data_IF_021019681519
#
_entry.id   IF_021019681519
#
_cell.length_a   1.000
_cell.length_b   1.000
_cell.length_c   1.000
_cell.angle_alpha   90.00
_cell.angle_beta   90.00
_cell.angle_gamma   90.00
#
_symmetry.space_group_name_H-M   'P 1'
#
loop_
_entity.id
_entity.type
_entity.pdbx_description
1 polymer ?
#
# COMPACT_ATOMS: atom_id res chain seq x y z
N UNK A 1 -17.76 -20.10 -11.39
CA UNK A 1 -17.66 -19.37 -12.41
C UNK A 1 -15.95 -20.14 -12.78
N UNK A 2 -15.83 -20.76 -14.34
CA UNK A 2 -14.66 -20.83 -14.53
C UNK A 2 -13.77 -19.96 -15.07
N UNK A 3 -12.82 -20.05 -14.68
CA UNK A 3 -11.11 -19.11 -15.24
C UNK A 3 -11.36 -18.63 -16.26
N UNK A 4 -11.67 -19.48 -17.53
CA UNK A 4 -11.11 -18.84 -19.01
C UNK A 4 -12.75 -18.87 -19.31
N UNK A 5 -13.20 -17.41 -19.55
CA UNK A 5 -13.32 -17.02 -21.23
C UNK A 5 -13.66 -15.23 -20.80
N UNK A 6 -13.61 -14.40 -22.02
CA UNK A 6 -13.90 -13.03 -22.28
C UNK A 6 -12.68 -12.23 -22.84
N UNK A 7 -12.32 -12.52 -24.21
CA UNK A 7 -11.02 -11.81 -24.79
C UNK A 7 -12.41 -10.74 -25.98
N UNK A 8 -11.48 -9.73 -25.54
CA UNK A 8 -12.28 -8.63 -26.50
C UNK A 8 -13.59 -7.28 -26.56
N UNK A 9 -12.82 -6.73 -25.93
CA UNK A 9 -12.92 -5.35 -26.72
C UNK A 9 -11.60 -4.49 -26.34
N UNK A 10 -11.05 -3.81 -27.22
CA UNK A 10 -9.85 -2.78 -27.57
C UNK A 10 -9.83 -1.66 -27.32
N UNK A 11 -9.67 -0.72 -26.66
CA UNK A 11 -9.74 0.73 -26.60
C UNK A 11 -7.71 0.15 -26.82
N UNK A 12 -7.65 0.62 -27.98
CA UNK A 12 -5.76 0.77 -28.38
C UNK A 12 -5.41 2.60 -28.03
N UNK A 13 -4.67 2.22 -26.78
CA UNK A 13 -3.75 3.04 -26.13
C UNK A 13 -2.84 3.00 -26.81
N UNK A 14 -2.62 3.70 -27.57
CA UNK A 14 -1.07 3.71 -28.47
C UNK A 14 0.30 3.78 -27.34
N UNK A 15 0.68 2.84 -26.73
CA UNK A 15 1.78 2.96 -26.38
C UNK A 15 2.68 2.13 -25.56
N UNK A 16 1.98 1.80 -25.25
CA UNK A 16 1.97 0.16 -24.13
C UNK A 16 2.98 -0.92 -24.42
N UNK A 17 4.06 -1.21 -23.84
CA UNK A 17 4.69 -2.34 -24.17
C UNK A 17 4.20 -3.34 -22.96
N UNK A 18 3.09 -4.04 -24.37
CA UNK A 18 2.38 -5.51 -23.83
C UNK A 18 2.53 -5.69 -22.23
N UNK A 19 1.80 -5.74 -21.00
CA UNK A 19 1.97 -6.30 -19.75
C UNK A 19 2.50 -7.72 -19.69
N UNK A 20 3.19 -8.02 -18.97
CA UNK A 20 3.46 -9.96 -19.27
C UNK A 20 2.19 -10.37 -18.19
N UNK A 21 1.97 -11.44 -18.92
CA UNK A 21 0.59 -12.36 -17.91
C UNK A 21 1.27 -11.77 -16.60
N UNK A 22 2.45 -12.83 -16.02
CA UNK A 22 2.65 -12.67 -14.90
C UNK A 22 2.45 -11.59 -13.92
N UNK A 23 2.60 -10.53 -14.53
CA UNK A 23 2.93 -9.03 -13.92
C UNK A 23 1.18 -8.93 -13.86
N UNK A 24 0.68 -9.34 -14.81
CA UNK A 24 -0.69 -8.83 -14.71
C UNK A 24 -1.83 -9.62 -13.41
N UNK A 25 -1.62 -11.18 -13.63
CA UNK A 25 -1.90 -11.74 -12.76
C UNK A 25 -1.43 -11.06 -11.39
N UNK A 26 -0.41 -10.90 -10.86
CA UNK A 26 -0.33 -10.11 -9.58
C UNK A 26 -0.45 -8.90 -9.34
N UNK A 27 -0.82 -8.12 -10.23
CA UNK A 27 -1.61 -6.97 -9.99
C UNK A 27 -2.75 -6.90 -9.71
N UNK A 28 -3.32 -7.69 -10.53
CA UNK A 28 -4.73 -8.08 -10.43
C UNK A 28 -5.18 -8.71 -8.78
N UNK A 29 -4.48 -9.66 -8.68
CA UNK A 29 -4.56 -10.01 -6.80
C UNK A 29 -4.31 -8.80 -6.12
N UNK A 30 -3.45 -7.95 -6.30
CA UNK A 30 -3.08 -6.63 -5.39
C UNK A 30 -4.22 -6.03 -5.14
N UNK A 31 -4.60 -5.44 -6.28
CA UNK A 31 -5.77 -5.11 -6.90
C UNK A 31 -7.20 -5.35 -6.41
N UNK A 32 -7.29 -6.78 -6.34
CA UNK A 32 -8.20 -7.51 -5.61
C UNK A 32 -8.65 -7.28 -4.11
N UNK A 33 -7.17 -7.93 -3.27
CA UNK A 33 -6.96 -7.40 -2.10
C UNK A 33 -7.30 -6.14 -1.42
N UNK A 34 -7.23 -5.06 -2.38
CA UNK A 34 -8.09 -3.76 -1.84
C UNK A 34 -9.42 -3.04 -2.17
N UNK A 35 -10.22 -4.67 -2.76
CA UNK A 35 -11.74 -4.32 -2.55
C UNK A 35 -12.31 -4.17 -4.02
N UNK A 36 -11.32 -4.35 -4.86
CA UNK A 36 -11.86 -4.54 -6.30
C UNK A 36 -12.50 -5.81 -6.52
N UNK A 37 -13.62 -6.31 -6.75
CA UNK A 37 -14.73 -8.01 -6.41
C UNK A 37 -13.67 -8.34 -8.04
N UNK A 38 -13.85 -8.20 -8.96
CA UNK A 38 -13.47 -8.50 -10.54
C UNK A 38 -12.63 -7.25 -10.98
N UNK A 39 -11.36 -7.36 -10.84
CA UNK A 39 -10.56 -6.03 -11.94
C UNK A 39 -10.66 -7.01 -13.07
N UNK A 40 -10.49 -5.98 -14.09
CA UNK A 40 -10.64 -6.31 -15.70
C UNK A 40 -9.35 -5.94 -16.20
N UNK A 41 -8.66 -6.63 -17.00
CA UNK A 41 -7.17 -6.37 -17.50
C UNK A 41 -7.14 -5.41 -18.27
N UNK A 42 -7.85 -4.21 -18.46
CA UNK A 42 -7.80 -2.80 -19.71
C UNK A 42 -7.78 -1.92 -18.06
N UNK A 43 -8.66 -2.31 -16.94
CA UNK A 43 -8.26 -1.31 -15.69
C UNK A 43 -6.90 -1.35 -14.96
N UNK A 44 -6.75 -3.16 -14.96
CA UNK A 44 -5.00 -3.59 -14.61
C UNK A 44 -4.24 -2.67 -15.56
N UNK A 45 -3.47 -2.70 -16.44
CA UNK A 45 -3.23 -1.73 -17.28
C UNK A 45 -3.17 -0.77 -16.83
N UNK A 46 -4.33 0.27 -16.97
CA UNK A 46 -4.02 1.74 -16.96
C UNK A 46 -3.83 2.02 -15.13
N UNK A 47 -4.36 1.44 -14.41
CA UNK A 47 -3.92 1.18 -12.96
C UNK A 47 -2.39 1.30 -12.79
N UNK A 48 -1.27 0.40 -13.51
CA UNK A 48 -0.21 0.54 -13.52
C UNK A 48 0.05 1.44 -14.42
N UNK A 49 -0.01 2.08 -15.38
CA UNK A 49 0.38 3.54 -15.79
C UNK A 49 0.66 4.50 -15.29
N UNK A 50 -1.08 4.38 -14.17
CA UNK A 50 -1.27 5.25 -12.76
C UNK A 50 0.16 5.43 -12.09
N UNK A 51 0.17 4.31 -11.33
CA UNK A 51 1.06 3.75 -10.99
C UNK A 51 2.40 4.38 -11.27
N UNK A 52 2.82 4.28 -12.40
CA UNK A 52 4.33 4.43 -13.05
C UNK A 52 4.32 5.93 -13.03
N UNK A 53 3.60 6.72 -13.50
CA UNK A 53 3.10 8.38 -13.11
C UNK A 53 3.50 8.85 -12.09
N UNK A 54 2.86 8.15 -11.62
CA UNK A 54 2.74 8.76 -9.72
C UNK A 54 3.85 8.23 -9.27
N UNK A 55 4.72 7.36 -9.25
CA UNK A 55 6.20 7.32 -8.63
C UNK A 55 7.16 7.80 -9.24
N UNK A 56 7.15 8.29 -10.94
CA UNK A 56 8.12 9.34 -11.07
C UNK A 56 8.14 10.52 -10.89
N UNK A 57 7.21 10.86 -10.28
CA UNK A 57 6.28 12.41 -9.85
C UNK A 57 6.88 12.50 -8.41
N UNK A 58 6.71 11.76 -7.72
CA UNK A 58 7.02 11.03 -6.60
C UNK A 58 8.45 11.37 -6.67
N UNK A 59 9.20 10.40 -6.90
CA UNK A 59 10.68 10.69 -7.13
C UNK A 59 11.35 11.79 -7.30
N UNK A 60 10.54 12.22 -8.77
CA UNK A 60 11.24 13.49 -8.97
C UNK A 60 10.90 14.74 -7.90
N UNK A 61 9.95 14.82 -7.07
CA UNK A 61 9.51 15.88 -6.21
C UNK A 61 10.52 15.54 -4.57
N UNK A 62 10.92 14.08 -4.24
CA UNK A 62 11.63 13.67 -3.17
C UNK A 62 13.14 13.94 -3.17
N UNK A 63 13.92 14.28 -4.90
CA UNK A 63 14.96 14.39 -5.55
C UNK A 63 15.20 15.80 -5.18
N UNK A 64 14.15 16.48 -5.67
CA UNK A 64 13.77 18.11 -5.38
C UNK A 64 14.45 18.21 -3.56
N UNK A 65 13.10 17.75 -3.14
CA UNK A 65 13.61 18.06 -1.71
C UNK A 65 14.56 17.59 -0.76
N UNK A 66 15.32 16.64 -1.80
CA UNK A 66 16.75 16.10 -1.08
C UNK A 66 17.86 17.23 -1.20
N UNK A 67 17.72 17.85 -2.25
CA UNK A 67 18.60 18.57 -3.04
C UNK A 67 18.31 20.25 -1.64
N UNK A 68 16.61 20.77 -1.96
CA UNK A 68 16.39 21.93 -1.01
C UNK A 68 17.20 21.48 0.40
N UNK A 69 17.41 20.09 0.74
CA UNK A 69 17.56 20.19 2.19
C UNK A 69 19.65 20.12 2.36
N UNK A 70 19.93 19.83 1.18
CA UNK A 70 21.38 19.94 1.18
C UNK A 70 21.85 18.75 1.09
N UNK A 71 21.20 17.81 0.68
CA UNK A 71 21.29 16.17 0.54
C UNK A 71 21.77 15.92 -0.47
N UNK A 72 22.96 14.79 -0.49
CA UNK A 72 23.28 14.24 -2.09
C UNK A 72 22.46 13.13 -2.18
N UNK A 73 22.21 12.59 -1.03
CA UNK A 73 21.82 10.95 -1.25
C UNK A 73 20.40 10.66 -0.57
N UNK A 74 18.80 10.60 -1.40
CA UNK A 74 17.70 10.35 -1.27
C UNK A 74 17.43 9.46 0.32
N UNK A 75 16.82 10.14 1.61
CA UNK A 75 16.36 9.82 2.89
C UNK A 75 15.13 9.89 2.81
N UNK A 76 14.51 8.37 4.31
CA UNK A 76 13.14 8.99 4.80
C UNK A 76 12.86 10.28 5.30
N UNK A 77 13.35 11.20 5.30
CA UNK A 77 13.12 12.88 5.91
C UNK A 77 13.00 13.13 4.43
N UNK A 78 13.58 12.86 3.71
CA UNK A 78 12.85 13.45 2.39
C UNK A 78 11.24 13.06 1.71
N UNK A 79 11.22 11.92 2.02
CA UNK A 79 9.88 11.50 1.30
C UNK A 79 8.95 12.33 2.31
N UNK A 80 9.24 12.11 3.55
CA UNK A 80 8.35 12.67 4.46
C UNK A 80 8.05 14.42 4.81
N UNK A 81 9.33 15.05 3.44
CA UNK A 81 9.17 16.94 3.50
C UNK A 81 7.93 16.38 2.20
N UNK A 82 7.94 15.37 0.98
CA UNK A 82 6.92 15.49 0.04
C UNK A 82 5.79 15.02 0.71
N UNK A 83 5.53 14.37 1.79
CA UNK A 83 4.19 13.72 2.18
C UNK A 83 3.78 14.76 3.39
N UNK A 84 4.08 15.60 3.76
CA UNK A 84 4.01 16.66 5.21
C UNK A 84 2.60 16.98 4.64
N UNK A 85 1.91 17.32 3.68
CA UNK A 85 0.49 17.75 3.24
C UNK A 85 -0.43 16.84 2.92
N UNK A 86 0.18 15.69 2.85
CA UNK A 86 -0.63 14.23 2.61
C UNK A 86 -1.43 13.89 3.80
N UNK A 87 -2.08 14.35 4.18
CA UNK A 87 -2.40 14.48 5.99
C UNK A 87 -3.02 12.59 6.30
N UNK A 88 -3.83 11.74 5.34
CA UNK A 88 -4.04 10.55 5.41
C UNK A 88 -3.52 9.51 4.80
N UNK A 89 -2.67 9.75 3.84
CA UNK A 89 -1.13 8.87 3.23
C UNK A 89 -0.15 8.94 4.58
N UNK A 90 0.22 9.98 4.98
CA UNK A 90 1.15 10.27 6.05
C UNK A 90 0.34 9.73 7.40
N UNK A 91 -1.17 9.39 8.03
CA UNK A 91 -1.37 8.66 8.56
C UNK A 91 -0.79 6.95 8.76
N UNK A 92 -1.52 6.82 7.60
CA UNK A 92 -1.59 5.19 6.84
C UNK A 92 -0.14 4.82 6.87
N UNK A 93 0.28 5.70 6.16
CA UNK A 93 2.15 5.06 6.35
C UNK A 93 2.85 4.83 7.64
N UNK A 94 2.64 6.05 8.60
CA UNK A 94 2.67 5.64 10.46
C UNK A 94 2.46 4.15 10.74
N UNK A 95 0.64 4.07 10.54
CA UNK A 95 0.35 3.10 11.46
C UNK A 95 0.57 1.53 10.89
N UNK A 96 0.98 1.83 9.14
CA UNK A 96 1.66 0.57 8.45
C UNK A 96 2.77 0.14 9.45
N UNK A 97 3.71 1.00 8.75
CA UNK A 97 5.15 0.65 9.83
C UNK A 97 5.16 1.21 11.46
N UNK A 98 4.57 1.18 11.98
CA UNK A 98 4.36 0.95 13.73
C UNK A 98 3.65 -0.54 13.47
N UNK A 99 2.51 -0.93 12.73
CA UNK A 99 2.35 -2.47 13.54
C UNK A 99 3.66 -3.16 12.61
N UNK A 100 4.27 -3.25 11.82
CA UNK A 100 4.91 -4.19 10.81
C UNK A 100 5.95 -4.40 12.18
N UNK A 101 6.37 -3.22 12.45
CA UNK A 101 7.32 -3.19 13.86
C UNK A 101 7.24 -3.82 15.08
N UNK A 102 5.94 -3.87 15.37
CA UNK A 102 5.26 -4.60 16.82
C UNK A 102 4.84 -6.11 15.90
N UNK A 103 4.37 -6.51 15.03
CA UNK A 103 4.33 -7.85 14.86
C UNK A 103 5.80 -8.41 14.69
N UNK A 104 7.00 -7.92 13.98
CA UNK A 104 8.30 -8.31 14.15
C UNK A 104 9.05 -8.43 15.45
N UNK A 105 8.79 -7.40 16.48
CA UNK A 105 8.89 -7.42 18.12
C UNK A 105 8.45 -9.11 19.00
N UNK A 106 6.71 -9.19 18.62
CA UNK A 106 6.35 -10.12 19.04
C UNK A 106 6.86 -11.73 18.49
N UNK A 107 6.92 -11.51 17.63
CA UNK A 107 7.82 -12.94 16.55
C UNK A 107 8.92 -13.02 17.26
N UNK A 108 9.92 -12.56 17.60
CA UNK A 108 11.27 -12.23 18.11
C UNK A 108 11.41 -12.99 19.64
N UNK A 109 9.97 -12.54 20.49
CA UNK A 109 9.44 -12.60 21.79
C UNK A 109 9.02 -14.11 21.56
N UNK A 110 8.32 -14.81 20.58
CA UNK A 110 7.89 -16.43 20.55
C UNK A 110 8.81 -17.19 20.28
N UNK A 111 9.93 -16.89 19.16
CA UNK A 111 11.44 -17.51 18.63
C UNK A 111 12.17 -17.50 20.27
N UNK A 112 12.02 -16.60 20.89
CA UNK A 112 13.22 -16.43 21.95
C UNK A 112 12.17 -18.06 23.40
N UNK A 113 11.76 -18.29 23.52
CA UNK A 113 10.85 -18.57 24.45
C UNK A 113 11.00 -20.14 24.01
N UNK A 114 10.90 -20.26 22.65
CA UNK A 114 10.97 -22.09 21.96
C UNK A 114 12.63 -22.46 21.91
N UNK A 115 13.18 -20.78 21.94
CA UNK A 115 14.61 -21.70 21.92
C UNK A 115 15.55 -21.83 23.54
N UNK A 116 14.80 -21.38 24.41
CA UNK A 116 14.95 -21.99 25.88
C UNK A 116 14.57 -23.95 25.84
N UNK A 117 13.62 -24.24 25.50
CA UNK A 117 13.07 -25.53 25.67
C UNK A 117 13.88 -26.49 24.63
N UNK A 118 14.75 -26.22 23.83
CA UNK A 118 15.13 -26.92 22.52
C UNK A 118 16.65 -27.22 22.74
N UNK A 119 17.77 -27.20 23.97
CA UNK A 119 18.35 -27.67 23.96
C UNK A 119 18.70 -29.08 24.16
N UNK A 120 18.18 -29.88 23.15
CA UNK A 120 18.40 -31.22 22.58
C UNK A 120 18.11 -31.97 21.59
N UNK A 121 18.90 -32.02 20.19
CA UNK A 121 18.63 -33.15 19.66
C UNK A 121 18.49 -32.28 17.89
N UNK A 122 19.43 -32.40 17.17
CA UNK A 122 19.65 -32.41 15.59
C UNK A 122 18.83 -31.66 14.72
N UNK A 123 19.49 -31.20 13.46
CA UNK A 123 19.32 -31.08 12.25
C UNK A 123 18.64 -31.78 11.37
N UNK A 124 17.44 -31.71 10.97
CA UNK A 124 17.09 -31.31 9.14
C UNK A 124 15.88 -31.31 9.06
N UNK A 125 15.38 -30.70 7.80
CA UNK A 125 14.20 -30.40 6.70
C UNK A 125 13.64 -29.06 7.71
N UNK A 126 12.87 -27.99 6.88
CA UNK A 126 12.86 -27.81 5.56
C UNK A 126 11.09 -28.28 4.90
N UNK A 127 10.80 -26.87 5.27
CA UNK A 127 9.42 -26.69 3.91
C UNK A 127 8.67 -28.05 4.32
N UNK A 128 6.89 -27.69 5.00
CA UNK A 128 5.69 -27.89 4.91
C UNK A 128 5.15 -28.18 5.82
N UNK A 129 3.75 -27.83 5.80
CA UNK A 129 2.80 -27.66 6.87
C UNK A 129 2.62 -26.43 8.19
N UNK A 130 2.00 -25.67 8.00
CA UNK A 130 0.88 -24.96 8.62
C UNK A 130 -0.14 -25.60 8.78
N UNK A 131 -0.76 -26.48 9.51
CA UNK A 131 -1.96 -26.99 9.26
C UNK A 131 -2.84 -27.19 11.05
N UNK A 132 -3.77 -26.02 10.59
CA UNK A 132 -4.50 -26.58 11.85
C UNK A 132 -4.50 -26.83 13.13
N UNK A 133 -3.65 -26.52 13.82
CA UNK A 133 -4.12 -26.59 15.99
C UNK A 133 -3.14 -25.57 16.72
N UNK A 134 -4.14 -24.58 16.07
CA UNK A 134 -4.66 -23.20 17.12
C UNK A 134 -5.63 -22.76 17.98
N UNK A 135 -6.07 -24.55 17.76
CA UNK A 135 -7.19 -23.88 18.58
C UNK A 135 -7.79 -25.42 19.53
N UNK A 136 -6.69 -25.92 20.94
CA UNK A 136 -7.13 -25.97 21.95
C UNK A 136 -5.94 -26.20 22.99
N UNK A 137 -4.93 -25.17 23.52
CA UNK A 137 -4.24 -25.07 24.24
C UNK A 137 -4.27 -23.65 25.48
N UNK A 138 -4.93 -23.42 25.44
CA UNK A 138 -4.70 -22.04 26.39
C UNK A 138 -5.59 -22.52 27.89
N UNK A 139 -4.97 -23.16 28.69
CA UNK A 139 -5.05 -23.76 30.14
C UNK A 139 -3.86 -23.41 31.00
N UNK A 140 -3.25 -22.27 31.62
CA UNK A 140 -2.19 -22.25 32.58
C UNK A 140 -0.75 -22.36 31.89
N UNK A 141 -0.71 -21.16 31.89
CA UNK A 141 0.33 -20.35 32.73
C UNK A 141 1.20 -18.93 32.66
N UNK A 142 1.09 -18.29 33.41
CA UNK A 142 1.05 -16.35 33.42
C UNK A 142 1.64 -16.36 32.32
N UNK A 143 0.21 -15.62 31.36
CA UNK A 143 0.55 -14.84 30.26
C UNK A 143 0.68 -13.47 30.90
N UNK A 144 1.96 -12.95 30.07
CA UNK A 144 2.20 -11.78 30.02
C UNK A 144 1.79 -11.30 28.66
N UNK A 145 0.41 -11.01 28.26
CA UNK A 145 -0.36 -11.07 27.64
C UNK A 145 0.14 -9.26 26.42
N UNK A 146 0.72 -9.22 25.76
CA UNK A 146 1.03 -8.64 24.94
C UNK A 146 0.27 -8.21 23.96
N UNK A 147 -0.81 -7.18 24.62
CA UNK A 147 -1.71 -7.00 23.67
C UNK A 147 -1.36 -5.78 22.42
N UNK A 148 -1.14 -6.47 21.58
CA UNK A 148 -1.12 -5.11 20.22
C UNK A 148 -2.02 -4.47 20.47
N UNK A 149 -2.04 -3.21 20.78
CA UNK A 149 -2.77 -1.95 21.52
C UNK A 149 -3.15 -1.45 19.68
N UNK A 150 -4.68 -0.74 19.81
CA UNK A 150 -5.53 -0.43 18.65
C UNK A 150 -4.22 1.11 17.79
N UNK A 151 -3.78 0.62 16.52
CA UNK A 151 -3.06 1.73 15.98
C UNK A 151 -3.72 2.91 16.15
N UNK A 152 -4.79 3.34 16.58
CA UNK A 152 -5.74 4.57 16.43
C UNK A 152 -5.15 5.21 17.86
N UNK A 153 -5.01 4.57 18.90
CA UNK A 153 -5.18 5.19 20.03
C UNK A 153 -3.35 5.00 20.32
N UNK A 154 -2.82 4.62 20.06
CA UNK A 154 -1.42 4.69 20.13
C UNK A 154 -0.63 5.85 19.35
N UNK A 155 -1.22 6.04 17.99
CA UNK A 155 -0.63 7.39 17.15
C UNK A 155 -1.26 8.40 17.41
N UNK A 156 -2.46 8.61 18.38
CA UNK A 156 -2.85 9.64 18.82
C UNK A 156 -2.52 10.11 20.10
N UNK A 157 -1.82 9.12 21.15
CA UNK A 157 -1.31 8.71 22.38
C UNK A 157 0.33 9.62 22.11
N UNK A 158 0.77 9.22 20.83
CA UNK A 158 2.33 9.24 20.27
C UNK A 158 2.40 10.85 20.32
N UNK A 159 4.08 11.49 21.21
CA UNK A 159 4.48 12.40 21.09
C UNK A 159 5.47 12.65 19.97
N UNK A 160 5.06 13.21 18.87
CA UNK A 160 5.68 13.64 17.84
C UNK A 160 6.90 14.77 17.84
N UNK A 161 6.83 15.41 18.70
CA UNK A 161 8.13 16.37 18.97
C UNK A 161 9.75 15.95 19.87
N UNK A 162 9.42 14.69 20.46
CA UNK A 162 10.45 13.95 20.91
C UNK A 162 11.46 12.91 19.87
N UNK A 163 12.37 13.03 19.86
CA UNK A 163 13.60 12.01 18.90
C UNK A 163 13.73 10.85 19.99
N UNK A 164 12.84 9.17 19.42
CA UNK A 164 13.37 8.17 20.28
C UNK A 164 14.82 7.98 20.00
N UNK A 165 15.29 8.11 21.11
CA UNK A 165 16.96 7.65 21.44
C UNK A 165 17.24 6.40 21.23
N UNK A 166 18.22 5.55 20.62
CA UNK A 166 18.34 4.39 20.08
C UNK A 166 18.77 3.87 21.57
N UNK A 167 17.55 2.83 22.23
CA UNK A 167 17.90 1.74 23.30
C UNK A 167 19.02 0.88 22.90
N UNK A 168 19.59 0.80 23.31
CA UNK A 168 20.62 -0.84 23.29
C UNK A 168 21.05 -1.00 21.91
N UNK A 169 21.70 -2.15 21.85
CA UNK A 169 22.98 -2.96 20.95
C UNK A 169 21.49 -3.76 19.80
N UNK A 170 20.19 -3.05 19.75
CA UNK A 170 18.97 -3.99 18.92
C UNK A 170 19.50 -3.21 17.16
N UNK A 171 20.11 -3.74 16.93
CA UNK A 171 20.18 -3.44 15.20
C UNK A 171 18.62 -3.67 14.41
N UNK A 172 17.49 -3.30 14.65
CA UNK A 172 16.66 -3.18 14.36
C UNK A 172 16.37 -2.08 13.85
N UNK A 173 16.79 -1.62 11.92
CA UNK A 173 16.21 -0.79 11.08
C UNK A 173 14.56 -0.71 11.29
N UNK A 174 14.32 -0.16 12.09
CA UNK A 174 13.04 0.04 12.20
C UNK A 174 12.26 1.43 11.64
N UNK A 175 11.48 1.16 10.31
CA UNK A 175 11.32 2.70 9.61
C UNK A 175 10.70 3.30 10.33
N UNK A 176 9.34 3.02 11.23
CA UNK A 176 8.64 4.11 11.93
C UNK A 176 9.57 4.71 12.90
N UNK A 177 10.46 4.10 13.70
CA UNK A 177 11.26 5.34 14.62
C UNK A 177 12.19 6.42 13.77
N UNK A 178 12.39 6.01 12.24
CA UNK A 178 12.86 6.71 11.06
C UNK A 178 11.99 8.05 10.94
N UNK A 179 10.91 7.45 10.71
CA UNK A 179 9.56 8.68 9.97
C UNK A 179 9.74 9.47 11.36
N UNK A 180 9.52 8.79 12.52
CA UNK A 180 9.32 9.58 13.91
C UNK A 180 10.38 10.69 14.06
N UNK A 181 10.91 10.18 13.86
CA UNK A 181 12.73 10.99 14.02
C UNK A 181 12.96 12.28 12.93
N UNK A 182 12.70 11.51 11.74
CA UNK A 182 12.37 12.96 10.44
C UNK A 182 11.63 13.65 10.80
N UNK A 183 10.25 13.32 11.51
CA UNK A 183 9.11 14.17 11.79
C UNK A 183 9.67 15.63 12.99
N UNK A 184 10.30 15.12 13.96
CA UNK A 184 11.12 16.44 14.87
C UNK A 184 12.21 16.82 14.25
N UNK A 185 13.19 16.21 13.01
CA UNK A 185 14.02 17.02 12.48
C UNK A 185 13.41 17.95 11.79
N UNK A 186 12.25 17.81 11.04
CA UNK A 186 11.45 18.61 10.06
C UNK A 186 11.07 19.48 10.76
N UNK A 187 10.72 19.68 12.14
CA UNK A 187 9.91 20.49 13.21
C UNK A 187 8.66 20.65 12.61
N UNK A 188 8.00 19.17 12.12
CA UNK A 188 6.34 19.29 11.14
C UNK A 188 5.76 19.25 12.58
N UNK A 189 4.50 19.82 12.64
CA UNK A 189 3.42 20.36 13.73
C UNK A 189 2.13 19.38 13.57
N UNK A 190 2.81 17.91 13.50
CA UNK A 190 1.75 16.19 13.38
C UNK A 190 1.53 16.01 14.86
N UNK A 191 0.39 16.47 14.64
CA UNK A 191 -1.08 16.16 15.68
C UNK A 191 -1.78 15.30 15.51
N UNK A 192 -2.29 13.98 15.24
CA UNK A 192 -2.85 12.63 15.02
C UNK A 192 -4.27 12.39 16.00
N UNK A 193 -5.21 12.60 15.87
CA UNK A 193 -6.05 12.38 16.72
C UNK A 193 -6.31 10.48 16.16
N UNK A 194 -7.18 9.96 17.32
CA UNK A 194 -7.94 8.60 16.97
C UNK A 194 -8.66 8.66 15.72
N UNK A 195 -10.01 9.72 16.01
CA UNK A 195 -10.75 9.67 15.03
C UNK A 195 -10.07 9.88 13.41
N UNK A 196 -9.37 10.58 13.53
CA UNK A 196 -8.28 11.04 12.10
C UNK A 196 -7.80 9.54 11.63
N UNK A 197 -7.75 8.51 12.51
CA UNK A 197 -6.79 7.15 11.70
C UNK A 197 -8.10 6.56 11.89
N UNK A 198 -8.89 6.41 12.68
CA UNK A 198 -10.23 5.45 11.67
C UNK A 198 -11.16 6.17 10.61
N UNK A 199 -10.99 7.49 10.14
CA UNK A 199 -11.66 7.98 9.30
C UNK A 199 -10.41 7.37 8.40
N UNK A 200 -9.31 7.16 8.22
CA UNK A 200 -8.10 7.20 7.24
C UNK A 200 -8.90 5.75 6.66
N UNK A 201 -9.17 5.01 7.19
CA UNK A 201 -8.90 3.24 7.16
C UNK A 201 -10.61 3.15 7.05
N UNK A 202 -11.60 3.58 7.54
CA UNK A 202 -12.79 3.06 7.96
C UNK A 202 -13.80 3.02 6.24
N UNK A 203 -13.49 3.45 5.34
CA UNK A 203 -14.25 3.70 4.04
C UNK A 203 -13.53 2.18 3.13
N UNK A 204 -12.27 1.35 3.69
CA UNK A 204 -11.49 0.71 2.94
C UNK A 204 -11.55 -0.59 4.10
N UNK A 205 -11.70 -0.40 5.33
CA UNK A 205 -12.82 -1.45 6.06
C UNK A 205 -13.89 -2.10 5.48
N UNK A 206 -14.94 -1.27 5.57
CA UNK A 206 -16.10 -1.75 5.15
C UNK A 206 -16.28 -1.83 3.64
N UNK A 207 -15.85 -1.41 2.84
CA UNK A 207 -15.24 -2.43 1.51
C UNK A 207 -14.55 -3.66 1.94
N UNK A 208 -13.62 -3.80 2.44
CA UNK A 208 -13.16 -5.24 2.77
C UNK A 208 -14.38 -6.22 3.21
N UNK A 209 -14.96 -5.47 4.34
CA UNK A 209 -15.98 -6.54 4.63
C UNK A 209 -17.45 -6.86 3.90
N UNK A 210 -17.58 -5.74 2.81
CA UNK A 210 -18.51 -6.12 2.19
C UNK A 210 -18.61 -7.09 1.14
N UNK A 211 -17.05 -7.09 0.50
CA UNK A 211 -16.57 -7.75 -0.33
C UNK A 211 -16.83 -9.38 0.15
N UNK A 212 -15.86 -9.44 1.76
CA UNK A 212 -16.22 -10.60 2.41
C UNK A 212 -17.19 -11.03 2.65
N UNK A 213 -18.52 -10.52 2.82
CA UNK A 213 -20.06 -10.66 3.11
C UNK A 213 -20.25 -12.10 1.97
N UNK A 214 -19.83 -11.33 0.66
CA UNK A 214 -20.40 -11.87 -0.73
C UNK A 214 -19.66 -13.37 -0.93
N UNK A 215 -18.43 -13.60 -0.43
CA UNK A 215 -17.78 -14.75 -1.57
C UNK A 215 -18.24 -15.80 -0.43
N UNK A 216 -17.74 -17.01 -0.97
CA UNK A 216 -17.84 -18.30 -0.44
C UNK A 216 -16.49 -18.72 0.36
N UNK A 217 -16.17 -19.63 1.41
CA UNK A 217 -15.26 -19.63 2.19
C UNK A 217 -14.40 -19.79 1.73
N UNK A 218 -13.88 -20.69 0.02
CA UNK A 218 -13.50 -20.62 -0.36
C UNK A 218 -12.48 -19.44 -1.43
N UNK A 219 -13.71 -18.77 -1.62
CA UNK A 219 -13.22 -17.55 -2.46
C UNK A 219 -12.69 -16.60 -1.08
N UNK A 220 -13.34 -16.55 -0.28
CA UNK A 220 -12.97 -15.70 1.13
C UNK A 220 -11.30 -16.11 1.37
N UNK A 221 -10.50 -16.86 1.38
CA UNK A 221 -9.56 -17.44 1.85
C UNK A 221 -8.52 -16.97 0.50
N UNK A 222 -9.19 -17.20 -0.64
CA UNK A 222 -7.84 -16.63 -1.59
C UNK A 222 -8.36 -14.80 -1.84
N UNK A 223 -9.17 -14.25 -1.32
CA UNK A 223 -9.08 -12.98 -1.07
C UNK A 223 -8.68 -12.37 0.12
N UNK A 224 -8.09 -13.24 1.34
CA UNK A 224 -7.27 -13.01 2.32
C UNK A 224 -5.88 -13.01 2.00
N UNK A 225 -5.69 -14.03 0.60
CA UNK A 225 -4.22 -14.44 0.24
C UNK A 225 -4.38 -13.03 -0.29
N UNK A 226 -4.86 -12.77 -1.19
CA UNK A 226 -5.14 -11.44 -1.84
C UNK A 226 -4.64 -10.04 -1.30
N UNK A 227 -5.16 -9.98 -0.37
CA UNK A 227 -4.87 -8.65 0.96
C UNK A 227 -3.64 -8.55 1.47
N UNK A 228 -2.92 -9.33 1.51
CA UNK A 228 -1.61 -9.55 2.08
C UNK A 228 -0.40 -9.57 0.61
N UNK A 229 -0.93 -9.25 -0.22
CA UNK A 229 0.43 -8.73 -1.28
C UNK A 229 0.36 -7.82 -1.65
N UNK A 230 1.92 -7.58 -1.73
CA UNK A 230 2.50 -6.18 -1.59
C UNK A 230 3.71 -6.16 -2.69
N UNK A 231 4.60 -5.30 -3.08
CA UNK A 231 5.23 -5.10 -4.02
C UNK A 231 6.36 -5.10 -3.51
N UNK A 232 6.69 -5.26 -2.10
CA UNK A 232 8.13 -5.20 -1.07
C UNK A 232 8.44 -6.80 -1.48
N UNK A 233 9.69 -6.82 -1.62
CA UNK A 233 10.52 -8.49 -1.96
C UNK A 233 9.70 -9.22 -2.80
N UNK A 234 9.09 -8.81 -3.58
CA UNK A 234 8.06 -9.09 -4.82
C UNK A 234 8.79 -8.67 -6.20
N UNK A 235 8.87 -9.90 -7.41
CA UNK A 235 9.32 -9.59 -8.37
C UNK A 235 8.28 -8.78 -9.15
N UNK A 236 7.44 -8.63 -8.98
CA UNK A 236 6.30 -7.35 -9.54
C UNK A 236 7.08 -6.20 -8.93
N UNK A 237 7.52 -5.77 -7.55
CA UNK A 237 7.77 -4.40 -7.09
C UNK A 237 9.16 -4.54 -7.90
N UNK A 238 10.24 -5.00 -7.66
CA UNK A 238 11.26 -4.96 -8.90
C UNK A 238 11.53 -4.59 -10.12
N UNK A 239 10.39 -5.26 -10.63
CA UNK A 239 10.21 -4.76 -12.59
C UNK A 239 9.52 -3.40 -12.61
N UNK A 240 8.73 -3.00 -11.32
CA UNK A 240 7.94 -1.70 -11.41
C UNK A 240 8.90 -1.12 -11.34
N UNK A 241 9.70 -1.17 -9.97
CA UNK A 241 10.68 0.64 -10.05
C UNK A 241 11.44 0.09 -11.24
N UNK A 242 11.94 -1.31 -11.39
CA UNK A 242 12.96 -1.00 -13.12
C UNK A 242 12.03 0.11 -14.34
N UNK A 243 10.98 -0.16 -14.47
CA UNK A 243 9.91 0.57 -15.43
C UNK A 243 10.11 2.04 -15.14
N UNK A 244 9.76 2.26 -13.68
CA UNK A 244 9.78 3.62 -13.24
C UNK A 244 11.13 4.36 -13.36
N UNK A 245 12.57 3.53 -13.23
CA UNK A 245 14.02 4.21 -13.40
C UNK A 245 14.20 4.00 -14.91
N UNK A 246 13.50 3.39 -15.76
CA UNK A 246 13.38 3.58 -17.02
C UNK A 246 12.68 5.20 -17.42
N UNK A 247 11.96 5.44 -16.86
CA UNK A 247 10.52 6.29 -17.49
C UNK A 247 11.82 7.66 -16.78
N UNK A 248 12.36 7.99 -15.49
CA UNK A 248 13.26 8.94 -14.95
C UNK A 248 14.13 9.32 -16.09
N UNK A 249 13.92 11.15 -16.17
CA UNK A 249 15.67 11.74 -17.12
C UNK A 249 16.96 11.16 -16.25
N UNK A 250 16.64 11.14 -14.94
CA UNK A 250 17.95 10.74 -14.45
C UNK A 250 17.83 9.84 -13.44
N UNK A 251 18.90 9.04 -13.47
CA UNK A 251 19.74 7.67 -12.56
C UNK A 251 19.56 8.16 -10.90
N UNK A 252 19.03 7.50 -10.15
CA UNK A 252 18.74 7.59 -8.91
C UNK A 252 18.75 6.52 -7.92
N UNK A 253 19.54 6.65 -7.21
CA UNK A 253 20.16 5.76 -5.81
C UNK A 253 19.48 6.09 -4.44
N UNK A 254 18.61 5.20 -3.94
CA UNK A 254 17.79 5.65 -3.31
C UNK A 254 18.12 4.28 -2.19
N UNK A 255 18.14 4.34 -0.57
CA UNK A 255 18.48 2.81 0.23
C UNK A 255 16.90 2.16 0.10
N UNK A 256 17.49 0.80 1.21
CA UNK A 256 16.64 -0.03 1.16
C UNK A 256 15.36 -0.18 1.68
N UNK A 257 15.39 0.93 2.44
CA UNK A 257 14.38 1.51 3.75
C UNK A 257 13.49 2.89 2.87
N UNK A 258 13.96 3.32 1.92
CA UNK A 258 13.11 4.28 1.27
C UNK A 258 12.51 3.12 0.08
N UNK A 259 13.15 2.24 -0.33
CA UNK A 259 12.30 1.64 -1.72
C UNK A 259 11.41 1.04 -1.28
N UNK A 260 11.25 0.44 0.15
CA UNK A 260 10.54 0.03 1.16
C UNK A 260 9.31 0.56 0.74
N UNK A 261 9.30 2.06 1.67
CA UNK A 261 8.22 3.53 1.87
C UNK A 261 7.64 3.40 -0.10
N UNK A 262 8.43 3.43 -0.68
CA UNK A 262 7.85 3.99 -2.22
C UNK A 262 7.64 2.78 -2.75
N UNK A 263 7.94 1.22 -2.54
CA UNK A 263 6.74 0.42 -2.89
C UNK A 263 5.48 0.43 -2.02
N UNK A 264 5.47 0.58 -0.82
CA UNK A 264 4.36 1.15 0.18
C UNK A 264 3.15 2.00 -0.42
N UNK A 265 3.73 2.96 -1.22
CA UNK A 265 3.03 4.38 -1.76
C UNK A 265 2.48 3.91 -2.72
N UNK A 266 3.25 3.07 -3.97
CA UNK A 266 2.91 2.06 -5.06
C UNK A 266 1.17 1.20 -4.71
N UNK A 267 0.85 0.88 -3.49
CA UNK A 267 0.13 0.27 -3.35
C UNK A 267 -0.56 1.23 -2.86
N UNK A 268 -0.22 2.17 -2.21
CA UNK A 268 -1.70 2.98 -1.82
C UNK A 268 -1.79 4.19 -2.84
N UNK A 269 -1.20 4.10 -4.20
CA UNK A 269 -1.51 4.74 -5.32
C UNK A 269 -3.13 3.74 -5.82
N UNK A 270 -2.76 2.63 -6.10
CA UNK A 270 -3.97 1.27 -6.22
C UNK A 270 -5.23 2.04 -5.94
N UNK A 271 -4.70 2.15 -3.71
CA UNK A 271 -5.80 2.23 -2.90
C UNK A 271 -6.63 3.60 -3.26
N UNK A 272 -5.94 4.37 -3.49
CA UNK A 272 -6.55 5.67 -4.05
C UNK A 272 -7.55 6.21 -5.21
N UNK A 273 -6.96 5.18 -6.12
CA UNK A 273 -7.65 5.29 -7.39
C UNK A 273 -9.09 4.48 -7.12
N UNK A 274 -8.82 3.46 -6.38
CA UNK A 274 -9.74 2.63 -6.18
C UNK A 274 -10.92 3.28 -5.17
N UNK A 275 -10.35 3.86 -3.88
CA UNK A 275 -11.43 5.20 -2.94
C UNK A 275 -11.74 5.78 -3.68
N UNK A 276 -11.27 6.44 -4.70
CA UNK A 276 -11.90 7.83 -5.33
C UNK A 276 -12.95 7.21 -6.45
N UNK A 277 -12.83 6.50 -7.18
CA UNK A 277 -14.01 5.60 -7.96
C UNK A 277 -15.38 4.87 -7.28
N UNK A 278 -15.40 4.45 -6.11
CA UNK A 278 -16.20 4.08 -5.23
C UNK A 278 -16.47 5.42 -4.21
N UNK A 279 -16.36 6.37 -4.21
CA UNK A 279 -16.70 7.75 -3.70
C UNK A 279 -17.07 8.36 -4.94
N UNK A 280 -16.94 8.32 -6.17
CA UNK A 280 -17.63 9.11 -7.02
C UNK A 280 -18.90 8.33 -7.70
N UNK A 281 -18.95 6.56 -7.80
CA UNK A 281 -20.57 6.70 -7.72
C UNK A 281 -21.13 6.14 -6.40
N UNK A 282 -20.82 7.79 -5.42
CA UNK A 282 -21.99 7.52 -4.35
C UNK A 282 -22.77 6.21 -3.95
N UNK A 283 -21.86 4.98 -3.63
CA UNK A 283 -22.54 4.09 -3.55
C UNK A 283 -23.32 4.41 -1.40
N UNK A 284 -24.19 5.05 -1.74
CA UNK A 284 -24.82 5.34 -0.41
C UNK A 284 -26.18 4.04 -0.20
N UNK A 285 -26.34 3.37 0.67
CA UNK A 285 -26.91 2.47 1.68
C UNK A 285 -28.20 3.04 1.49
N UNK A 286 -29.15 4.10 0.79
CA UNK A 286 -30.33 4.46 0.49
C UNK A 286 -30.64 3.39 0.20
N UNK A 287 -31.49 2.02 1.24
CA UNK A 287 -32.49 1.31 0.75
C UNK A 287 -33.59 1.47 0.04
N UNK A 288 -33.57 1.92 -0.77
CA UNK A 288 -34.97 1.74 -2.11
C UNK A 288 -34.37 0.68 -2.81
N UNK A 289 -35.83 -0.43 -1.94
CA UNK A 289 -36.32 -2.22 -2.73
C UNK A 289 -36.22 -1.66 -4.52
N UNK A 290 -36.99 -0.94 -5.02
CA UNK A 290 -36.71 -0.47 -6.41
C UNK A 290 -35.92 -0.75 -6.54
N UNK A 291 -34.93 -0.18 -6.60
CA UNK A 291 -33.15 -0.22 -6.75
C UNK A 291 -32.22 -0.71 -6.29
N UNK A 292 -32.46 -1.99 -5.78
CA UNK A 292 -31.59 -3.00 -5.27
C UNK A 292 -31.00 -3.74 -6.26
N UNK A 293 -31.33 -4.01 -7.13
CA UNK A 293 -30.62 -4.73 -8.32
C UNK A 293 -29.80 -3.71 -8.54
N UNK A 294 -29.91 -2.22 -9.08
CA UNK A 294 -28.88 -1.12 -9.71
C UNK A 294 -27.66 -1.02 -8.68
N UNK A 295 -28.23 -1.08 -7.31
CA UNK A 295 -27.26 -0.50 -6.59
C UNK A 295 -25.81 -1.81 -6.30
N UNK A 296 -26.88 -3.07 -6.27
CA UNK A 296 -25.55 -4.38 -6.77
C UNK A 296 -25.19 -3.99 -7.61
N UNK A 297 -25.47 -3.54 -8.64
CA UNK A 297 -24.85 -3.61 -10.11
C UNK A 297 -23.79 -2.31 -9.73
N UNK A 298 -24.15 -1.17 -9.20
CA UNK A 298 -23.20 -0.22 -9.34
C UNK A 298 -21.63 -0.28 -7.96
N UNK A 299 -22.80 -1.09 -6.96
CA UNK A 299 -21.40 -1.09 -5.80
C UNK A 299 -20.31 -2.11 -6.37
N UNK A 300 -21.08 -3.37 -6.90
CA UNK A 300 -19.97 -4.72 -6.74
C UNK A 300 -19.43 -5.12 -8.45
N UNK A 301 -19.61 -4.22 -9.31
CA UNK A 301 -19.50 -3.47 -10.77
C UNK A 301 -17.94 -3.86 -10.90
N UNK A 302 -16.96 -4.42 -11.59
CA UNK A 302 -16.41 -4.17 -12.27
C UNK A 302 -15.65 -2.24 -12.57
N UNK A 303 -14.24 -1.80 -11.70
CA UNK A 303 -14.22 -0.81 -11.84
C UNK A 303 -14.06 -0.31 -13.59
N UNK A 304 -14.88 0.50 -14.37
CA UNK A 304 -14.27 0.72 -15.55
C UNK A 304 -13.22 1.99 -15.78
N UNK A 305 -12.34 1.76 -17.24
CA UNK A 305 -11.04 2.88 -17.58
C UNK A 305 -11.87 3.75 -17.97
N UNK A 306 -12.72 4.12 -18.17
CA UNK A 306 -13.40 5.78 -17.71
C UNK A 306 -13.65 6.42 -16.47
N UNK A 307 -13.90 5.65 -15.68
CA UNK A 307 -13.91 5.74 -13.89
C UNK A 307 -12.86 6.47 -13.39
N UNK A 308 -11.61 5.40 -13.74
CA UNK A 308 -10.14 5.91 -13.24
C UNK A 308 -9.90 6.50 -13.93
N UNK A 309 -10.39 7.25 -15.06
CA UNK A 309 -9.46 8.12 -16.01
C UNK A 309 -10.24 9.64 -15.30
N UNK A 310 -11.24 9.78 -14.95
CA UNK A 310 -12.17 10.51 -14.26
C UNK A 310 -11.55 10.92 -13.35
N UNK A 311 -11.50 10.16 -12.37
CA UNK A 311 -10.57 10.39 -11.38
C UNK A 311 -9.29 11.05 -11.34
N UNK A 312 -8.59 10.51 -12.02
CA UNK A 312 -7.45 11.29 -12.31
C UNK A 312 -7.10 12.56 -12.92
N UNK A 313 -8.28 12.70 -14.40
CA UNK A 313 -8.13 14.13 -14.75
C UNK A 313 -8.88 15.34 -13.33
N UNK A 314 -9.16 14.81 -12.35
CA UNK A 314 -9.28 15.81 -11.22
C UNK A 314 -8.09 16.22 -10.72
N UNK A 315 -7.31 15.41 -10.73
CA UNK A 315 -5.52 15.63 -10.17
C UNK A 315 -4.20 16.18 -11.19
N UNK A 316 -4.34 15.41 -12.06
CA UNK A 316 -3.52 15.72 -12.99
C UNK A 316 -4.14 16.45 -14.61
N UNK A 317 -3.43 17.50 -14.61
CA UNK A 317 -3.92 18.45 -15.81
C UNK A 317 -3.39 18.22 -17.42
N UNK A 318 -2.32 17.25 -16.94
CA UNK A 318 -1.79 16.87 -18.53
C UNK A 318 -2.68 15.48 -18.59
N UNK A 319 -3.38 15.07 -19.57
CA UNK A 319 -4.04 14.23 -20.68
C UNK A 319 -3.01 12.57 -20.21
N UNK A 320 -3.85 11.78 -19.80
CA UNK A 320 -3.53 10.42 -18.77
C UNK A 320 -2.71 9.28 -20.16
N UNK A 321 -2.95 9.58 -21.78
CA UNK A 321 -2.65 8.98 -22.44
C UNK A 321 -0.68 9.28 -22.59
N UNK A 322 -0.63 10.34 -22.39
CA UNK A 322 0.85 10.35 -22.32
C UNK A 322 1.77 9.82 -21.57
N UNK A 323 2.32 8.68 -21.57
CA UNK A 323 3.77 8.16 -20.86
C UNK A 323 4.37 8.07 -21.94
N UNK A 324 5.58 8.71 -22.20
CA UNK A 324 6.58 8.88 -22.98
C UNK A 324 7.47 8.54 -22.33
N UNK A 325 8.83 7.14 -22.58
CA UNK A 325 9.83 6.78 -22.04
C UNK A 325 10.93 7.30 -22.67
N UNK A 326 12.10 7.76 -21.82
CA UNK A 326 11.93 8.63 -20.69
C UNK A 326 11.03 9.98 -20.75
N UNK A 327 10.88 10.34 -19.73
CA UNK A 327 10.37 11.98 -19.44
C UNK A 327 11.34 12.99 -19.72
N UNK A 328 11.24 13.88 -19.88
CA UNK A 328 12.05 14.86 -20.63
C UNK A 328 12.17 16.00 -19.07
N UNK A 329 13.37 16.16 -18.88
CA UNK A 329 13.05 17.46 -17.38
C UNK A 329 12.55 18.63 -17.58
N UNK A 330 12.01 18.73 -18.77
CA UNK A 330 11.58 20.32 -18.68
C UNK A 330 9.85 19.38 -18.80
N UNK A 331 9.13 18.76 -18.56
CA UNK A 331 8.30 17.99 -18.79
C UNK A 331 7.24 18.67 -18.08
N UNK A 332 6.33 19.60 -18.50
CA UNK A 332 5.44 20.17 -17.87
C UNK A 332 4.46 18.98 -16.39
N UNK A 333 4.57 17.79 -17.34
CA UNK A 333 4.29 16.66 -16.29
C UNK A 333 4.74 16.74 -14.75
N UNK A 334 5.93 16.86 -14.24
CA UNK A 334 6.62 17.28 -13.21
C UNK A 334 6.00 18.56 -12.63
N UNK A 335 5.03 18.78 -13.15
CA UNK A 335 4.50 20.30 -12.47
C UNK A 335 3.39 19.57 -11.63
N UNK A 336 2.77 18.53 -12.22
CA UNK A 336 1.95 18.13 -11.51
C UNK A 336 1.53 17.88 -10.08
N UNK A 337 0.63 17.44 -9.31
CA UNK A 337 0.37 17.62 -7.65
C UNK A 337 0.28 15.82 -8.04
N UNK A 338 1.17 15.19 -6.30
CA UNK A 338 0.57 13.63 -6.30
C UNK A 338 -0.70 13.68 -5.95
N UNK A 339 -1.12 11.93 -6.34
CA UNK A 339 -2.62 11.94 -6.30
C UNK A 339 -2.85 11.90 -4.60
N UNK A 340 -2.21 11.77 -4.00
CA UNK A 340 -2.20 11.14 -2.62
C UNK A 340 -3.08 12.02 -1.77
N UNK A 341 -3.69 11.95 -0.65
CA UNK A 341 -4.75 12.68 0.33
C UNK A 341 -3.57 13.12 1.53
#
# INVERSE_FOLDING_TARGET
>A
MSHRDYCHRRVLVKGHTKMNANMLTELCEIIHGLGERIPRRDTVEIIYSVIIKQMVLLISQIQKAAILLNNQNISIKHVLYVLKNYRVTLIRILSYYWLKDSIQQLNKLSNTDENKEKKGKNKKSKLELIDKDIVENITNEEDVSIKIDDPATVLAEMDFTKKEMPHGNTKILSIFKKLRNAIVELKLKIKITEEEVRKSNESRMIRANDVSIILSANAYEGFEVCRRKNFYKTKIGDQLLLQVHKALPFDITYNKQVKEVLLFLAKETISFVIDRVFENRKCTDSCDENNARTIKKIKYGSILVDEIASVIKCTWKTPFEEIRYPFDEEDTFFNNQLIFE
#
